data_IF_389285132455
#
_entry.id   IF_389285132455
#
_cell.length_a   1.000
_cell.length_b   1.000
_cell.length_c   1.000
_cell.angle_alpha   90.00
_cell.angle_beta   90.00
_cell.angle_gamma   90.00
#
_symmetry.space_group_name_H-M   'P 1'
#
loop_
_entity.id
_entity.type
_entity.pdbx_description
1 polymer ?
#
# COMPACT_ATOMS: atom_id res chain seq x y z
N UNK A 1 -28.46 7.07 -8.60
CA UNK A 1 -27.43 8.37 -8.47
C UNK A 1 -26.21 8.53 -9.40
N UNK A 2 -25.94 9.21 -11.03
CA UNK A 2 -24.98 8.42 -11.28
C UNK A 2 -23.83 9.54 -10.90
N UNK A 3 -22.61 9.08 -10.29
CA UNK A 3 -21.43 9.86 -9.92
C UNK A 3 -20.97 10.82 -10.75
N UNK A 4 -21.06 11.83 -10.57
CA UNK A 4 -20.36 12.77 -11.89
C UNK A 4 -18.24 13.06 -11.19
N UNK A 5 -18.39 12.00 -12.19
CA UNK A 5 -16.94 11.33 -11.77
C UNK A 5 -15.90 12.06 -12.97
N UNK A 6 -16.13 13.18 -13.99
CA UNK A 6 -15.43 14.29 -13.80
C UNK A 6 -14.82 14.85 -12.89
N UNK A 7 -14.67 14.65 -11.64
CA UNK A 7 -13.98 14.97 -10.52
C UNK A 7 -12.87 14.44 -10.67
N UNK A 8 -12.82 13.18 -11.05
CA UNK A 8 -11.08 12.65 -11.19
C UNK A 8 -10.23 12.62 -12.17
N UNK A 9 -10.03 13.46 -12.91
CA UNK A 9 -9.07 13.87 -13.85
C UNK A 9 -7.26 12.68 -13.73
N UNK A 10 -6.93 12.96 -12.96
CA UNK A 10 -5.49 12.81 -12.12
C UNK A 10 -5.69 11.37 -12.45
N UNK A 11 -7.17 10.59 -12.44
CA UNK A 11 -7.39 9.25 -11.91
C UNK A 11 -7.33 8.39 -13.03
N UNK A 12 -6.20 7.95 -13.93
CA UNK A 12 -6.48 7.20 -15.40
C UNK A 12 -7.08 6.26 -15.68
N UNK A 13 -8.02 6.09 -14.68
CA UNK A 13 -8.99 4.24 -15.26
C UNK A 13 -9.97 4.65 -15.86
N UNK A 14 -10.69 3.58 -16.26
CA UNK A 14 -11.91 3.60 -17.43
C UNK A 14 -12.87 4.23 -16.32
N UNK A 15 -13.77 4.88 -16.83
CA UNK A 15 -15.03 5.33 -16.09
C UNK A 15 -16.11 3.87 -15.39
N UNK A 16 -16.19 3.18 -15.79
CA UNK A 16 -16.96 2.19 -15.55
C UNK A 16 -16.18 1.41 -14.25
N UNK A 17 -14.65 1.91 -13.62
CA UNK A 17 -14.01 1.24 -12.93
C UNK A 17 -14.25 2.13 -11.68
N UNK A 18 -13.97 3.96 -12.12
CA UNK A 18 -14.22 5.21 -11.59
C UNK A 18 -15.59 5.05 -10.83
N UNK A 19 -16.63 4.60 -11.24
CA UNK A 19 -18.29 3.72 -10.34
C UNK A 19 -17.99 3.51 -10.00
N UNK A 20 -17.35 1.83 -10.24
CA UNK A 20 -17.22 0.42 -9.00
C UNK A 20 -16.65 1.15 -7.74
N UNK A 21 -15.19 2.31 -7.85
CA UNK A 21 -14.64 2.75 -6.34
C UNK A 21 -15.70 3.65 -5.87
N UNK A 22 -16.37 4.75 -6.43
CA UNK A 22 -17.22 5.07 -6.07
C UNK A 22 -18.79 4.27 -5.45
N UNK A 23 -18.98 3.08 -5.87
CA UNK A 23 -20.09 2.68 -5.17
C UNK A 23 -19.52 2.00 -3.72
N UNK A 24 -18.13 1.75 -4.01
CA UNK A 24 -17.82 0.95 -2.65
C UNK A 24 -17.74 2.06 -1.53
N UNK A 25 -17.18 3.13 -1.69
CA UNK A 25 -17.05 4.59 -0.82
C UNK A 25 -18.47 4.78 -0.34
N UNK A 26 -19.75 5.00 -1.34
CA UNK A 26 -21.09 5.23 -1.24
C UNK A 26 -21.99 4.35 -0.16
N UNK A 27 -21.10 2.88 -0.23
CA UNK A 27 -21.45 1.91 0.44
C UNK A 27 -20.42 1.15 1.60
N UNK A 28 -20.18 2.38 2.22
CA UNK A 28 -18.71 1.49 2.65
C UNK A 28 -19.72 1.07 3.92
N UNK A 29 -20.47 1.96 4.92
CA UNK A 29 -21.18 1.01 6.01
C UNK A 29 -21.88 -0.41 5.56
N UNK A 30 -22.06 -0.97 4.43
CA UNK A 30 -22.04 -2.20 4.19
C UNK A 30 -21.25 -3.11 3.37
N UNK A 31 -20.00 -3.19 4.26
CA UNK A 31 -18.68 -3.96 4.01
C UNK A 31 -18.67 -4.89 3.10
N UNK A 32 -19.76 -5.90 2.91
CA UNK A 32 -19.95 -6.95 2.20
C UNK A 32 -20.30 -6.49 0.96
N UNK A 33 -21.10 -5.22 0.85
CA UNK A 33 -21.25 -4.66 -0.60
C UNK A 33 -20.35 -3.95 -1.19
N UNK A 34 -19.94 -3.14 -0.20
CA UNK A 34 -18.51 -2.26 -0.95
C UNK A 34 -17.48 -2.80 -1.34
N UNK A 35 -16.93 -4.12 -0.27
CA UNK A 35 -15.82 -4.73 -0.79
C UNK A 35 -16.21 -5.48 -2.22
N UNK A 36 -16.92 -5.88 -2.44
CA UNK A 36 -17.98 -6.45 -3.90
C UNK A 36 -17.42 -5.48 -4.89
N UNK A 37 -17.76 -4.08 -4.66
CA UNK A 37 -17.08 -3.39 -5.76
C UNK A 37 -16.20 -3.30 -6.06
N UNK A 38 -14.94 -2.96 -5.01
CA UNK A 38 -13.48 -2.95 -4.63
C UNK A 38 -12.92 -4.11 -5.60
N UNK A 39 -13.25 -5.83 -5.25
CA UNK A 39 -13.34 -6.94 -5.87
C UNK A 39 -13.53 -6.78 -7.04
N UNK A 40 -14.91 -6.29 -7.38
CA UNK A 40 -15.32 -5.92 -9.30
C UNK A 40 -14.22 -4.73 -9.97
N UNK A 41 -13.81 -4.07 -9.41
CA UNK A 41 -12.81 -3.42 -9.96
C UNK A 41 -11.32 -3.63 -9.93
N UNK A 42 -10.54 -4.10 -9.13
CA UNK A 42 -9.76 -5.24 -9.91
C UNK A 42 -10.22 -6.08 -10.54
N UNK A 43 -10.62 -7.10 -10.42
CA UNK A 43 -10.98 -8.22 -11.00
C UNK A 43 -10.91 -7.18 -13.39
N UNK A 44 -11.57 -6.41 -13.04
CA UNK A 44 -11.38 -5.42 -13.99
C UNK A 44 -10.52 -4.64 -14.62
N UNK A 45 -9.25 -4.45 -13.50
CA UNK A 45 -8.06 -3.70 -14.27
C UNK A 45 -6.95 -4.43 -13.92
N UNK A 46 -7.02 -5.36 -13.07
CA UNK A 46 -5.81 -6.51 -13.17
C UNK A 46 -4.87 -5.47 -11.97
N UNK A 47 -3.72 -5.80 -12.71
CA UNK A 47 -2.65 -4.58 -11.55
C UNK A 47 -2.42 -3.34 -11.84
N UNK A 48 -3.49 -2.64 -12.50
CA UNK A 48 -3.51 -1.34 -12.13
C UNK A 48 -3.42 -0.60 -10.93
N UNK A 49 -2.19 0.10 -11.29
CA UNK A 49 -1.16 0.72 -9.37
C UNK A 49 -2.14 1.28 -8.81
N UNK A 50 -3.17 2.01 -9.16
CA UNK A 50 -4.27 3.38 -8.91
C UNK A 50 -4.95 3.29 -8.06
N UNK A 51 -5.67 1.13 -8.91
CA UNK A 51 -6.67 0.76 -8.45
C UNK A 51 -6.30 -0.04 -7.21
N UNK A 52 -4.98 -0.62 -7.17
CA UNK A 52 -4.03 -1.61 -5.77
C UNK A 52 -4.24 -0.40 -5.05
N UNK A 53 -3.41 0.61 -5.21
CA UNK A 53 -3.77 1.34 -3.97
C UNK A 53 -4.76 2.06 -3.37
N UNK A 54 -6.00 2.29 -4.28
CA UNK A 54 -7.45 2.60 -3.55
C UNK A 54 -8.08 1.17 -2.75
N UNK A 55 -7.45 -0.32 -3.08
CA UNK A 55 -7.83 -0.96 -2.93
C UNK A 55 -7.41 -1.57 -1.49
N UNK A 56 -5.86 -1.28 -1.64
CA UNK A 56 -4.81 -1.61 0.07
C UNK A 56 -5.82 -0.71 0.87
N UNK A 57 -6.37 0.85 0.48
CA UNK A 57 -6.59 1.69 1.39
C UNK A 57 -7.88 1.37 1.70
N UNK A 58 -8.81 0.38 1.14
CA UNK A 58 -10.10 -0.12 1.48
C UNK A 58 -10.10 -0.93 2.59
N UNK A 59 -9.49 -1.81 2.07
CA UNK A 59 -8.87 -3.09 3.05
C UNK A 59 -8.39 -2.57 4.32
N UNK A 60 -7.35 -1.78 4.32
CA UNK A 60 -6.48 -1.63 5.24
C UNK A 60 -7.61 -0.85 6.57
N UNK A 61 -8.38 0.18 6.20
CA UNK A 61 -9.87 0.91 6.97
C UNK A 61 -10.58 0.13 7.79
N UNK A 62 -10.70 -0.93 6.75
CA UNK A 62 -11.46 -1.96 7.13
C UNK A 62 -11.61 -2.79 8.48
N UNK A 63 -9.63 -2.75 8.31
CA UNK A 63 -9.19 -3.61 9.22
C UNK A 63 -8.88 -5.33 8.60
N UNK A 64 -9.26 -5.20 7.38
CA UNK A 64 -9.01 -6.39 6.18
C UNK A 64 -7.47 -6.70 6.10
N UNK A 65 -6.86 -6.65 7.12
CA UNK A 65 -5.21 -6.96 7.53
C UNK A 65 -4.72 -7.86 6.11
N UNK A 66 -5.63 -9.12 6.47
CA UNK A 66 -4.87 -9.94 5.19
C UNK A 66 -5.33 -9.72 3.72
N UNK A 67 -6.40 -8.75 3.28
CA UNK A 67 -6.44 -8.53 2.12
C UNK A 67 -5.60 -7.38 1.93
N UNK A 68 -5.44 -6.51 2.41
CA UNK A 68 -4.68 -5.38 2.27
C UNK A 68 -3.37 -5.57 2.07
N UNK A 69 -2.55 -6.83 2.99
CA UNK A 69 -1.35 -7.04 2.78
C UNK A 69 -0.74 -7.75 1.34
N UNK A 70 -2.06 -8.45 1.12
CA UNK A 70 -2.16 -9.09 -0.20
C UNK A 70 -2.30 -8.39 -1.22
N UNK A 71 -2.77 -7.06 -1.29
CA UNK A 71 -3.07 -5.65 -2.15
C UNK A 71 -1.71 -5.36 -2.44
N UNK A 72 -1.11 -4.72 -1.23
CA UNK A 72 0.34 -4.26 -1.26
C UNK A 72 1.31 -5.20 -2.04
N UNK A 73 1.07 -6.74 -1.56
CA UNK A 73 2.58 -7.14 -2.04
C UNK A 73 1.83 -7.36 -4.12
N UNK A 74 1.29 -7.22 -4.73
CA UNK A 74 0.72 -7.28 -5.91
C UNK A 74 1.01 -6.10 -6.43
N UNK A 75 1.03 -4.94 -5.73
CA UNK A 75 1.33 -3.38 -5.87
C UNK A 75 2.83 -3.53 -6.05
N UNK A 76 3.84 -4.36 -5.14
CA UNK A 76 5.16 -4.32 -4.91
C UNK A 76 5.46 -4.75 -6.49
N UNK A 77 4.84 -6.20 -6.85
CA UNK A 77 5.76 -7.22 -7.84
C UNK A 77 4.91 -6.16 -8.94
N UNK A 78 4.35 -5.37 -9.01
CA UNK A 78 3.63 -5.02 -10.35
C UNK A 78 4.73 -3.87 -10.68
N UNK A 79 5.10 -2.82 -9.66
CA UNK A 79 6.42 -2.36 -9.67
C UNK A 79 7.63 -2.49 -9.65
N UNK A 80 8.10 -3.75 -8.86
CA UNK A 80 9.24 -4.07 -9.59
C UNK A 80 9.48 -5.05 -11.10
N UNK A 81 8.51 -5.47 -11.78
CA UNK A 81 7.90 -5.78 -13.08
C UNK A 81 8.43 -4.84 -14.00
N UNK A 82 7.70 -3.42 -13.66
CA UNK A 82 8.26 -2.18 -14.74
C UNK A 82 9.03 -1.69 -14.59
N UNK A 83 9.39 -1.67 -13.85
CA UNK A 83 11.06 -0.69 -13.12
C UNK A 83 12.35 -1.61 -13.03
N UNK A 84 12.02 -3.08 -13.38
CA UNK A 84 12.70 -4.32 -13.28
C UNK A 84 14.12 -4.27 -12.29
N UNK A 85 13.24 -4.33 -11.15
CA UNK A 85 13.78 -4.41 -9.62
C UNK A 85 14.62 -5.59 -9.06
N UNK A 86 15.28 -5.72 -8.89
CA UNK A 86 15.89 -6.91 -8.28
C UNK A 86 15.19 -7.42 -6.82
N UNK A 87 15.02 -8.86 -6.90
CA UNK A 87 15.00 -9.22 -5.34
C UNK A 87 15.95 -8.60 -4.07
N UNK A 88 17.22 -9.17 -4.71
CA UNK A 88 18.08 -8.90 -3.76
C UNK A 88 18.11 -7.84 -3.31
N UNK A 89 18.16 -7.88 -1.70
CA UNK A 89 18.53 -6.44 -1.43
C UNK A 89 19.41 -5.43 -1.63
N UNK A 90 20.36 -6.15 -1.66
CA UNK A 90 21.61 -5.28 -1.56
C UNK A 90 22.16 -4.69 -3.32
N UNK A 91 21.49 -5.57 -4.17
CA UNK A 91 21.34 -5.08 -5.39
C UNK A 91 20.19 -4.05 -5.55
N UNK A 92 19.00 -3.86 -4.74
CA UNK A 92 18.06 -2.89 -5.03
C UNK A 92 18.18 -2.05 -4.19
N UNK A 93 18.50 -1.86 -2.98
CA UNK A 93 18.84 -0.68 -2.26
C UNK A 93 19.27 0.26 -3.17
N UNK A 94 20.81 0.60 -3.89
CA UNK A 94 21.25 1.55 -4.29
C UNK A 94 20.40 2.32 -5.71
N UNK A 95 19.63 1.67 -5.48
CA UNK A 95 18.31 1.71 -7.45
C UNK A 95 17.60 2.80 -6.38
N UNK A 96 17.15 2.83 -5.39
CA UNK A 96 15.90 2.63 -4.49
C UNK A 96 16.55 4.32 -4.25
N UNK A 97 17.55 4.46 -3.60
CA UNK A 97 18.26 5.47 -2.67
C UNK A 97 18.18 6.69 -3.69
N UNK A 98 18.91 6.31 -5.23
CA UNK A 98 19.16 7.22 -6.11
C UNK A 98 17.83 7.24 -7.41
N UNK A 99 16.92 6.53 -6.96
CA UNK A 99 15.67 7.15 -7.74
C UNK A 99 14.44 6.89 -6.78
N UNK A 100 15.05 7.76 -4.97
CA UNK A 100 13.60 7.62 -4.33
C UNK A 100 12.64 8.74 -4.41
N UNK A 101 12.93 10.09 -5.63
CA UNK A 101 12.09 10.95 -6.02
C UNK A 101 11.04 10.55 -7.20
N UNK A 102 11.77 9.34 -7.79
CA UNK A 102 10.90 9.04 -9.14
C UNK A 102 9.74 8.22 -8.78
N UNK A 103 8.47 9.09 -9.28
CA UNK A 103 7.08 8.48 -8.96
C UNK A 103 7.03 6.84 -8.47
N UNK A 104 7.49 6.04 -9.46
CA UNK A 104 7.51 4.98 -9.34
C UNK A 104 8.10 4.33 -8.02
N UNK A 105 9.18 4.94 -7.82
CA UNK A 105 9.97 4.59 -7.08
C UNK A 105 9.43 4.67 -5.36
N UNK A 106 8.95 5.93 -5.41
CA UNK A 106 8.29 6.21 -4.36
C UNK A 106 6.80 6.00 -4.04
N UNK A 107 6.75 5.23 -4.64
CA UNK A 107 4.93 4.53 -4.98
C UNK A 107 5.50 3.19 -4.55
N UNK A 108 6.54 2.75 -4.92
CA UNK A 108 7.18 1.37 -4.34
C UNK A 108 7.55 1.39 -2.44
N UNK A 109 8.41 2.28 -2.46
CA UNK A 109 8.55 2.84 -1.45
C UNK A 109 7.70 2.94 -0.20
N UNK A 110 6.62 3.76 -0.94
CA UNK A 110 5.52 3.94 0.42
C UNK A 110 4.55 2.46 0.62
N UNK A 111 4.13 1.64 -0.75
CA UNK A 111 3.87 0.40 -0.29
C UNK A 111 4.67 -0.64 0.20
N UNK A 112 5.32 -0.32 0.09
CA UNK A 112 6.98 -1.59 1.08
C UNK A 112 6.80 -0.59 2.85
N UNK A 113 6.89 0.64 2.83
CA UNK A 113 6.57 0.79 4.32
C UNK A 113 5.27 0.49 4.81
N UNK A 114 3.73 0.45 3.49
CA UNK A 114 2.92 0.16 4.32
C UNK A 114 2.74 -1.33 4.30
N UNK A 115 3.15 -2.44 3.68
CA UNK A 115 3.02 -3.55 4.18
C UNK A 115 3.93 -3.72 5.65
N UNK A 116 5.04 -3.53 6.18
CA UNK A 116 5.50 -3.30 7.10
C UNK A 116 4.50 -3.18 7.74
N UNK A 117 3.20 -1.79 7.91
CA UNK A 117 2.72 -1.18 9.24
C UNK A 117 1.65 -2.88 9.16
N UNK A 118 1.15 -3.17 7.54
CA UNK A 118 0.10 -4.19 7.60
C UNK A 118 0.62 -5.76 8.73
N UNK A 119 1.59 -5.87 8.14
CA UNK A 119 2.54 -7.19 8.71
C UNK A 119 2.43 -7.25 10.62
N UNK A 120 2.56 -6.01 11.11
CA UNK A 120 2.99 -5.41 12.47
C UNK A 120 1.21 -5.74 13.12
N UNK A 121 0.37 -5.32 12.28
CA UNK A 121 -1.20 -5.17 12.63
C UNK A 121 -1.74 -6.86 12.53
N UNK A 122 -1.01 -7.91 11.88
CA UNK A 122 -1.10 -9.14 11.82
C UNK A 122 -0.37 -9.74 12.70
N UNK A 123 0.55 -9.13 13.71
CA UNK A 123 1.51 -9.72 14.59
C UNK A 123 2.72 -10.16 13.80
N UNK A 124 3.46 -9.88 12.64
CA UNK A 124 3.98 -10.61 12.02
C UNK A 124 5.26 -9.17 12.18
N UNK A 125 5.69 -9.76 13.70
CA UNK A 125 6.61 -8.22 13.82
C UNK A 125 7.87 -7.92 13.78
N UNK A 126 8.49 -9.67 13.47
CA UNK A 126 9.97 -9.39 12.75
C UNK A 126 10.07 -9.15 11.34
N UNK A 127 8.90 -9.66 10.71
CA UNK A 127 9.26 -9.32 9.26
C UNK A 127 8.58 -7.78 9.30
N UNK A 128 8.12 -6.92 9.82
CA UNK A 128 7.76 -5.83 10.19
C UNK A 128 8.70 -4.69 10.56
N UNK A 129 9.45 -5.36 11.60
CA UNK A 129 10.81 -4.67 11.81
C UNK A 129 11.82 -4.70 10.78
N UNK A 130 11.91 -5.64 9.98
CA UNK A 130 12.88 -5.68 8.79
C UNK A 130 12.43 -5.04 7.57
N UNK A 131 11.21 -5.10 7.41
CA UNK A 131 10.86 -3.87 6.57
C UNK A 131 10.88 -2.49 6.98
N UNK A 132 10.50 -2.12 8.33
CA UNK A 132 10.47 -0.87 8.32
C UNK A 132 12.10 -0.40 8.48
N UNK A 133 13.05 -1.58 9.22
CA UNK A 133 14.42 -0.97 8.95
C UNK A 133 14.95 -1.23 7.94
N UNK A 134 14.49 -1.38 6.85
CA UNK A 134 15.22 -1.38 5.30
C UNK A 134 14.51 -0.50 4.62
N UNK A 135 13.21 0.31 4.75
CA UNK A 135 12.82 1.62 4.03
C UNK A 135 13.47 3.06 4.71
N UNK A 136 13.85 2.57 6.87
CA UNK A 136 14.53 3.52 7.31
C UNK A 136 16.30 3.82 6.64
N UNK A 137 16.45 3.22 6.16
CA UNK A 137 18.50 3.27 5.68
C UNK A 137 17.98 3.77 4.43
N UNK A 138 16.54 4.17 3.59
CA UNK A 138 16.47 4.70 2.67
C UNK A 138 15.82 6.40 2.82
N UNK A 139 15.11 6.49 4.08
CA UNK A 139 14.65 7.70 4.49
C UNK A 139 14.55 8.28 5.10
N UNK A 140 15.57 9.51 5.09
CA UNK A 140 16.11 9.93 6.49
C UNK A 140 15.69 10.75 7.30
N UNK A 141 14.16 11.17 6.72
CA UNK A 141 12.63 12.20 6.70
C UNK A 141 11.94 11.46 7.22
N UNK A 142 11.96 10.39 7.71
CA UNK A 142 10.66 9.49 7.64
C UNK A 142 9.53 9.89 6.82
N UNK A 143 9.27 10.14 5.82
CA UNK A 143 8.75 10.33 4.21
C UNK A 143 7.88 9.79 4.09
N UNK A 144 7.81 8.00 4.46
CA UNK A 144 7.14 7.26 4.48
C UNK A 144 6.67 6.53 5.88
N UNK A 145 7.03 6.90 6.72
CA UNK A 145 6.20 6.68 8.35
C UNK A 145 7.31 5.32 8.79
N UNK A 146 7.82 4.84 7.96
CA UNK A 146 8.54 3.43 8.54
C UNK A 146 9.28 3.54 9.80
N UNK A 147 10.12 4.51 9.29
CA UNK A 147 11.17 4.76 11.04
C UNK A 147 10.35 4.85 12.22
N UNK A 148 9.25 5.01 12.20
CA UNK A 148 8.40 5.57 13.25
C UNK A 148 8.07 4.35 13.60
N UNK A 149 7.46 3.65 12.85
CA UNK A 149 7.18 2.01 13.20
C UNK A 149 8.01 1.62 13.79
N UNK A 150 9.26 1.50 13.40
CA UNK A 150 10.43 0.26 13.97
C UNK A 150 10.40 1.22 14.85
N UNK A 151 10.59 2.55 15.56
CA UNK A 151 10.87 3.19 16.87
C UNK A 151 9.94 2.43 17.74
N UNK A 152 8.26 2.46 17.75
CA UNK A 152 7.40 1.82 18.33
C UNK A 152 7.57 0.02 18.11
N UNK A 153 7.87 -0.48 17.19
CA UNK A 153 8.01 -2.06 17.71
C UNK A 153 9.38 -2.48 18.45
N UNK A 154 10.11 -1.74 18.08
CA UNK A 154 11.41 -1.60 19.22
C UNK A 154 11.58 -1.42 20.30
N UNK A 155 10.57 -0.55 20.95
CA UNK A 155 10.21 -0.04 22.25
C UNK A 155 10.21 -0.74 23.54
N UNK A 156 11.36 -0.83 24.41
CA UNK A 156 11.14 -1.74 25.61
C UNK A 156 9.76 -1.78 26.26
N UNK A 157 9.32 -2.56 27.11
CA UNK A 157 8.15 -2.79 27.74
C UNK A 157 8.50 -1.90 28.42
N UNK A 158 7.88 -0.57 28.73
CA UNK A 158 7.94 0.44 29.94
C UNK A 158 7.90 -0.49 31.45
N UNK A 159 8.60 -0.20 32.03
CA UNK A 159 8.74 -0.74 33.63
C UNK A 159 7.46 -0.21 34.41
N UNK A 160 6.27 -0.92 34.63
CA UNK A 160 5.20 -0.53 35.31
C UNK A 160 5.87 0.08 36.66
N UNK A 161 5.58 1.44 36.87
CA UNK A 161 6.31 1.95 38.35
C UNK A 161 5.04 1.30 39.31
#
# INVERSE_FOLDING_TARGET
MQANTNKFSWFEVPEDIKNLLVLAAQNWENTSESEKYIQQALAKTGENTDVLVAAYRFFYYKNNYSLALQTTIKLLDKIKELEKLPDDWEQLKPILVNRKEDPQIRLYLNAYAASGLVLANLGAIEEAKEISTRVKQIDDKNDFGAGILLDILTRPPEEDD
#
